data_IF_285746310416
#
_entry.id   IF_285746310416
#
_cell.length_a   1.000
_cell.length_b   1.000
_cell.length_c   1.000
_cell.angle_alpha   90.00
_cell.angle_beta   90.00
_cell.angle_gamma   90.00
#
_symmetry.space_group_name_H-M   'P 1'
#
loop_
_entity.id
_entity.type
_entity.pdbx_description
1 polymer ?
#
# COMPACT_ATOMS: atom_id res chain seq x y z
N UNK A 1 -17.58 14.46 2.60
CA UNK A 1 -18.86 14.17 1.43
C UNK A 1 -19.25 15.29 0.34
N UNK A 2 -19.03 17.16 1.10
CA UNK A 2 -18.98 17.69 0.81
C UNK A 2 -17.81 18.06 -0.21
N UNK A 3 -16.57 17.89 -0.14
CA UNK A 3 -15.54 17.62 -1.00
C UNK A 3 -15.45 16.99 -2.10
N UNK A 4 -16.18 15.68 -2.36
CA UNK A 4 -16.48 15.18 -3.81
C UNK A 4 -17.55 15.70 -4.25
N UNK A 5 -18.39 16.47 -3.55
CA UNK A 5 -19.58 16.90 -4.23
C UNK A 5 -18.59 18.75 -5.37
N UNK A 6 -17.89 19.00 -4.21
CA UNK A 6 -17.13 20.24 -4.59
C UNK A 6 -16.27 20.48 -5.81
N UNK A 7 -15.72 18.78 -6.08
CA UNK A 7 -14.88 18.36 -7.28
C UNK A 7 -15.43 18.08 -8.28
N UNK A 8 -16.78 17.17 -8.01
CA UNK A 8 -18.01 17.34 -9.44
C UNK A 8 -18.52 18.47 -9.66
N UNK A 9 -18.56 19.44 -8.90
CA UNK A 9 -19.19 20.36 -9.28
C UNK A 9 -18.09 21.32 -10.20
N UNK A 10 -16.29 21.46 -9.73
CA UNK A 10 -15.66 21.83 -10.22
C UNK A 10 -15.41 21.80 -11.51
N UNK A 11 -15.44 20.35 -12.17
CA UNK A 11 -15.61 19.34 -13.52
C UNK A 11 -16.67 19.79 -14.13
N UNK A 12 -17.63 19.84 -13.56
CA UNK A 12 -19.23 20.37 -14.11
C UNK A 12 -18.77 21.61 -15.18
N UNK A 13 -18.64 23.01 -13.98
CA UNK A 13 -17.85 24.10 -14.28
C UNK A 13 -16.97 24.19 -14.92
N UNK A 14 -16.42 23.73 -15.33
CA UNK A 14 -14.94 23.36 -16.53
C UNK A 14 -15.11 22.66 -17.33
N UNK A 15 -15.84 22.09 -17.49
CA UNK A 15 -16.75 21.43 -18.82
C UNK A 15 -17.63 22.77 -19.66
N UNK A 16 -18.61 23.09 -18.93
CA UNK A 16 -19.14 24.51 -19.36
C UNK A 16 -18.57 25.85 -19.81
N UNK A 17 -17.57 26.31 -18.79
CA UNK A 17 -16.96 26.93 -19.50
C UNK A 17 -15.72 26.74 -20.87
N UNK A 18 -15.06 25.59 -21.01
CA UNK A 18 -14.93 25.14 -22.90
C UNK A 18 -15.60 25.32 -23.09
N UNK A 19 -16.83 24.63 -23.04
CA UNK A 19 -17.70 25.11 -24.22
C UNK A 19 -18.33 26.29 -24.70
N UNK A 20 -17.80 27.23 -23.56
CA UNK A 20 -18.70 28.49 -23.58
C UNK A 20 -17.09 29.21 -24.40
N UNK A 21 -16.34 29.22 -24.04
CA UNK A 21 -15.43 29.58 -24.59
C UNK A 21 -14.98 29.50 -26.70
N UNK A 22 -15.55 27.99 -26.39
CA UNK A 22 -15.71 27.34 -28.32
C UNK A 22 -17.08 27.89 -28.47
N UNK A 23 -17.86 28.30 -27.66
CA UNK A 23 -19.57 28.56 -28.59
C UNK A 23 -18.61 30.34 -28.59
N UNK A 24 -17.92 31.05 -28.02
CA UNK A 24 -17.64 32.53 -28.21
C UNK A 24 -16.49 32.93 -29.56
N UNK A 25 -15.82 32.16 -29.74
CA UNK A 25 -14.98 32.06 -30.95
C UNK A 25 -15.50 31.59 -32.20
N UNK A 26 -17.02 30.46 -31.54
CA UNK A 26 -17.53 30.10 -33.02
C UNK A 26 -18.46 31.19 -33.97
N UNK A 27 -18.92 32.07 -32.73
CA UNK A 27 -20.05 33.29 -32.65
C UNK A 27 -18.46 34.30 -33.13
N UNK A 28 -17.91 34.86 -32.70
CA UNK A 28 -16.84 35.97 -33.23
C UNK A 28 -16.34 35.30 -34.51
N UNK A 29 -15.85 34.57 -34.91
CA UNK A 29 -15.71 33.83 -36.61
C UNK A 29 -17.15 34.34 -37.33
N UNK A 30 -18.32 33.77 -36.84
CA UNK A 30 -19.48 34.06 -37.52
C UNK A 30 -19.74 35.44 -37.95
N UNK A 31 -19.90 36.35 -36.45
CA UNK A 31 -20.36 37.79 -36.57
C UNK A 31 -19.58 38.74 -37.24
N UNK A 32 -18.15 38.53 -36.73
CA UNK A 32 -17.74 39.66 -36.68
C UNK A 32 -15.94 39.37 -37.72
N UNK A 33 -15.94 38.46 -38.47
CA UNK A 33 -14.59 38.44 -39.63
C UNK A 33 -13.36 38.45 -39.06
N UNK A 34 -12.97 38.14 -37.86
CA UNK A 34 -11.59 37.96 -37.20
C UNK A 34 -10.59 37.17 -37.95
N UNK A 35 -9.73 37.90 -38.07
CA UNK A 35 -8.52 36.10 -38.63
C UNK A 35 -8.95 35.48 -37.73
N UNK A 36 -8.45 34.23 -38.75
CA UNK A 36 -8.35 32.85 -37.45
C UNK A 36 -7.21 32.91 -36.86
N UNK A 37 -6.43 33.52 -37.21
CA UNK A 37 -5.19 33.35 -36.38
C UNK A 37 -5.02 34.25 -34.80
N UNK A 38 -5.96 35.43 -34.67
CA UNK A 38 -6.64 35.94 -33.46
C UNK A 38 -7.28 35.52 -32.69
N UNK A 39 -8.29 34.49 -33.72
CA UNK A 39 -9.44 33.78 -32.76
C UNK A 39 -8.33 32.46 -32.22
N UNK A 40 -7.07 32.40 -32.78
CA UNK A 40 -6.30 30.89 -32.24
C UNK A 40 -5.52 31.45 -30.89
N UNK A 41 -4.94 32.76 -30.76
CA UNK A 41 -4.40 33.11 -29.86
C UNK A 41 -5.14 33.52 -28.52
N UNK A 42 -6.15 33.90 -29.15
CA UNK A 42 -7.71 34.35 -27.97
C UNK A 42 -7.92 33.00 -27.57
N UNK A 43 -8.33 32.24 -28.04
CA UNK A 43 -9.04 31.12 -27.15
C UNK A 43 -7.56 30.22 -26.92
N UNK A 44 -6.26 30.60 -27.24
CA UNK A 44 -5.28 29.90 -26.70
C UNK A 44 -5.28 30.75 -25.16
N UNK A 45 -5.49 32.08 -25.25
CA UNK A 45 -5.34 32.61 -23.60
C UNK A 45 -6.14 32.23 -22.52
N UNK A 46 -7.20 32.13 -23.34
CA UNK A 46 -8.98 31.98 -22.42
C UNK A 46 -8.71 31.19 -21.88
N UNK A 47 -8.23 29.60 -22.26
CA UNK A 47 -7.72 28.37 -21.90
C UNK A 47 -6.81 28.44 -21.00
N UNK A 48 -5.73 29.13 -21.12
CA UNK A 48 -4.77 29.59 -20.24
C UNK A 48 -5.09 29.69 -18.81
N UNK A 49 -5.77 31.04 -19.45
CA UNK A 49 -6.05 31.95 -17.85
C UNK A 49 -7.45 30.75 -17.26
N UNK A 50 -8.05 29.80 -17.97
CA UNK A 50 -8.85 28.56 -17.22
C UNK A 50 -7.96 27.74 -16.35
N UNK A 51 -7.34 27.43 -17.25
CA UNK A 51 -6.61 26.39 -16.41
C UNK A 51 -5.39 26.52 -14.86
N UNK A 52 -4.97 28.20 -15.63
CA UNK A 52 -4.57 28.62 -14.21
C UNK A 52 -5.59 28.94 -13.10
N UNK A 53 -6.97 29.36 -13.61
CA UNK A 53 -8.15 29.59 -12.19
C UNK A 53 -8.29 27.92 -11.51
N UNK A 54 -8.28 26.85 -12.83
CA UNK A 54 -8.89 25.77 -12.14
C UNK A 54 -7.87 25.34 -11.04
N UNK A 55 -6.38 25.45 -11.36
CA UNK A 55 -5.71 25.45 -10.62
C UNK A 55 -5.49 25.84 -9.30
N UNK A 56 -5.50 26.90 -9.24
CA UNK A 56 -5.82 28.01 -8.12
C UNK A 56 -7.32 27.80 -7.28
N UNK A 57 -8.35 27.05 -7.78
CA UNK A 57 -9.65 26.82 -7.46
C UNK A 57 -9.34 25.10 -6.47
N UNK A 58 -8.36 24.45 -7.87
CA UNK A 58 -8.12 23.01 -6.66
C UNK A 58 -7.44 22.77 -5.93
N UNK A 59 -6.33 23.86 -6.09
CA UNK A 59 -5.47 24.49 -4.51
C UNK A 59 -6.32 24.47 -3.78
N UNK A 60 -7.34 25.70 -3.84
CA UNK A 60 -7.69 26.10 -2.58
C UNK A 60 -8.86 24.80 -2.12
N UNK A 61 -9.51 24.40 -2.90
CA UNK A 61 -10.03 22.78 -2.62
C UNK A 61 -9.55 21.86 -2.15
N UNK A 62 -7.69 21.82 -1.65
CA UNK A 62 -7.17 20.94 -1.55
C UNK A 62 -6.36 21.45 -0.32
N UNK A 63 -6.27 22.88 -0.04
CA UNK A 63 -6.18 23.68 1.04
C UNK A 63 -7.53 23.17 1.99
N UNK A 64 -8.45 23.36 1.69
CA UNK A 64 -9.50 22.85 2.80
C UNK A 64 -9.78 21.09 2.90
N UNK A 65 -8.90 20.16 2.63
CA UNK A 65 -8.59 19.18 2.69
C UNK A 65 -7.22 18.62 3.45
N UNK A 66 -6.34 19.43 3.46
CA UNK A 66 -4.91 19.36 3.97
C UNK A 66 -4.84 21.01 4.71
N UNK A 67 -4.72 20.60 6.48
CA UNK A 67 -4.54 21.44 6.71
C UNK A 67 -2.71 21.34 6.57
N UNK A 68 -2.30 22.51 5.47
CA UNK A 68 -0.91 23.12 5.26
C UNK A 68 -0.58 23.83 7.04
N UNK A 69 0.55 23.54 7.08
CA UNK A 69 1.17 23.99 8.50
C UNK A 69 1.35 24.94 8.94
N UNK A 70 0.83 26.33 8.14
CA UNK A 70 0.23 27.44 8.95
C UNK A 70 -1.02 27.58 9.03
N UNK A 71 -1.83 27.08 10.05
CA UNK A 71 -2.97 26.62 10.55
C UNK A 71 -3.22 28.68 11.50
N UNK A 72 -4.19 29.01 11.10
CA UNK A 72 -4.33 30.17 12.09
C UNK A 72 -5.43 29.58 13.04
N UNK A 73 -4.41 29.75 13.92
CA UNK A 73 -5.01 29.08 15.15
C UNK A 73 -6.69 29.51 15.49
N UNK A 74 -7.23 28.53 15.95
CA UNK A 74 -8.48 28.86 15.64
C UNK A 74 -8.92 29.30 17.09
N UNK A 75 -10.16 30.56 17.43
CA UNK A 75 -10.97 31.27 18.55
C UNK A 75 -10.71 30.34 19.96
N UNK A 76 -11.20 28.84 19.53
CA UNK A 76 -10.93 27.98 20.70
C UNK A 76 -9.64 27.85 21.21
N UNK A 77 -8.99 27.16 20.08
CA UNK A 77 -7.26 27.01 20.43
C UNK A 77 -6.41 28.12 21.24
N UNK A 78 -6.86 28.93 20.69
CA UNK A 78 -6.47 30.62 21.47
C UNK A 78 -7.13 30.46 22.38
N UNK A 79 -7.96 30.77 22.82
CA UNK A 79 -8.81 30.37 23.81
C UNK A 79 -8.29 29.24 25.37
N UNK A 80 -8.02 27.82 25.13
CA UNK A 80 -7.57 27.22 25.70
C UNK A 80 -5.79 27.19 25.71
N UNK A 81 -5.25 27.86 24.95
CA UNK A 81 -3.82 28.58 25.12
C UNK A 81 -3.33 29.26 26.03
N UNK A 82 -4.69 30.46 26.10
CA UNK A 82 -4.82 31.10 27.04
C UNK A 82 -4.77 31.09 28.43
N UNK A 83 -5.59 30.08 28.73
CA UNK A 83 -6.03 29.40 29.54
C UNK A 83 -5.20 28.20 30.38
N UNK A 84 -4.85 27.23 29.61
CA UNK A 84 -4.36 25.86 29.96
C UNK A 84 -3.46 25.13 28.75
N UNK A 85 -2.12 26.07 28.68
CA UNK A 85 -1.14 25.51 27.69
C UNK A 85 -1.51 23.76 27.30
N UNK A 86 -0.66 22.95 28.21
CA UNK A 86 -1.00 21.87 28.24
C UNK A 86 -2.12 21.02 27.45
N UNK A 87 -3.19 21.39 27.79
CA UNK A 87 -4.27 20.94 27.20
C UNK A 87 -4.31 21.11 25.57
N UNK A 88 -4.18 22.06 25.24
CA UNK A 88 -4.09 22.69 23.69
C UNK A 88 -2.77 21.74 22.80
N UNK A 89 -1.79 21.67 23.49
CA UNK A 89 -0.81 20.44 23.02
C UNK A 89 -1.23 19.12 23.16
N UNK A 90 -1.86 18.67 24.24
CA UNK A 90 -2.70 17.60 24.21
C UNK A 90 -3.75 17.44 23.11
N UNK A 91 -4.78 18.45 23.05
CA UNK A 91 -5.72 18.42 21.08
C UNK A 91 -5.22 18.39 20.27
N UNK A 92 -3.87 19.44 20.10
CA UNK A 92 -2.67 19.35 19.10
C UNK A 92 -2.43 18.07 18.68
N UNK A 93 -1.86 17.08 19.42
CA UNK A 93 -1.47 15.68 19.56
C UNK A 93 -2.36 14.58 19.32
N UNK A 94 -4.11 15.05 19.87
CA UNK A 94 -5.03 14.15 19.34
C UNK A 94 -5.28 14.24 17.95
N UNK A 95 -5.29 15.61 17.62
CA UNK A 95 -5.98 15.87 16.26
C UNK A 95 -4.98 15.61 15.40
N UNK A 96 -3.64 15.49 15.70
CA UNK A 96 -2.46 15.11 14.72
C UNK A 96 -2.67 13.36 14.65
N UNK A 97 -2.74 12.94 15.51
CA UNK A 97 -2.98 11.05 15.73
C UNK A 97 -4.47 10.52 14.62
N UNK A 98 -5.31 11.64 15.06
CA UNK A 98 -6.25 11.42 14.48
C UNK A 98 -6.31 11.42 12.85
N UNK A 99 -5.46 12.05 12.17
CA UNK A 99 -5.49 12.57 10.80
C UNK A 99 -4.15 11.60 10.70
N UNK A 100 -3.15 10.99 11.43
CA UNK A 100 -2.33 10.07 10.69
C UNK A 100 -3.61 8.44 10.60
N UNK A 101 -4.24 8.16 12.01
CA UNK A 101 -4.45 6.88 11.51
C UNK A 101 -5.89 7.07 10.67
N UNK A 102 -6.56 8.18 10.07
CA UNK A 102 -7.44 8.60 8.80
C UNK A 102 -6.64 8.19 7.37
N UNK A 103 -5.43 8.49 7.27
CA UNK A 103 -4.41 8.39 6.07
C UNK A 103 -3.98 6.54 6.30
N UNK A 104 -3.30 6.10 7.42
CA UNK A 104 -3.14 4.35 7.38
C UNK A 104 -4.15 3.60 7.48
N UNK A 105 -5.14 4.24 8.01
CA UNK A 105 -6.88 3.41 7.44
C UNK A 105 -6.92 3.13 5.76
N UNK A 106 -6.57 3.76 4.82
CA UNK A 106 -6.69 3.97 3.46
C UNK A 106 -5.78 3.10 3.09
N UNK A 107 -4.70 3.24 3.27
CA UNK A 107 -3.44 2.93 2.98
C UNK A 107 -3.74 0.97 3.41
N UNK A 108 -3.75 0.60 4.72
CA UNK A 108 -4.46 -0.62 4.68
C UNK A 108 -5.50 -1.10 3.94
N UNK A 109 -6.63 -0.12 3.46
CA UNK A 109 -7.53 -0.52 2.69
C UNK A 109 -6.88 -1.28 1.14
N UNK A 110 -5.97 -0.01 0.99
CA UNK A 110 -5.23 -0.62 -0.36
C UNK A 110 -4.33 -1.52 -0.06
N UNK A 111 -3.87 -1.96 0.73
CA UNK A 111 -2.95 -3.08 0.91
C UNK A 111 -3.79 -4.04 1.24
N UNK A 112 -5.42 -4.42 1.47
CA UNK A 112 -5.85 -6.14 1.60
C UNK A 112 -6.28 -6.30 0.17
N UNK A 113 -6.32 -5.14 -1.01
CA UNK A 113 -7.14 -5.49 -1.74
C UNK A 113 -5.48 -5.74 -2.97
N UNK A 114 -4.14 -5.38 -2.64
CA UNK A 114 -2.54 -6.08 -2.99
C UNK A 114 -2.30 -7.58 -2.63
N UNK A 115 -2.87 -7.41 -1.08
CA UNK A 115 -2.56 -8.28 -0.59
C UNK A 115 -3.05 -9.57 0.26
N UNK A 116 -3.63 -10.73 -0.92
CA UNK A 116 -5.50 -11.04 0.11
C UNK A 116 -4.56 -12.22 0.93
N UNK A 117 -3.29 -12.49 0.58
CA UNK A 117 -2.64 -14.09 1.41
C UNK A 117 -2.03 -13.35 2.83
N UNK A 118 -2.16 -11.84 3.47
CA UNK A 118 -2.21 -11.41 4.57
C UNK A 118 -3.71 -10.70 5.04
N UNK A 119 -4.74 -11.63 4.55
CA UNK A 119 -6.04 -10.67 5.02
C UNK A 119 -6.38 -10.95 6.43
N UNK A 120 -5.89 -12.22 6.83
CA UNK A 120 -5.91 -11.97 8.30
C UNK A 120 -5.22 -10.72 9.27
N UNK A 121 -4.03 -10.81 8.92
CA UNK A 121 -3.24 -9.95 9.85
C UNK A 121 -3.32 -8.39 9.48
N UNK A 122 -3.72 -7.94 7.97
CA UNK A 122 -4.31 -6.62 7.38
C UNK A 122 -5.62 -6.29 7.89
N UNK A 123 -6.69 -6.94 7.96
CA UNK A 123 -7.76 -7.40 8.72
C UNK A 123 -7.20 -7.20 10.06
N UNK A 124 -6.99 -7.61 10.85
CA UNK A 124 -6.48 -7.19 12.75
C UNK A 124 -5.95 -5.68 12.63
N UNK A 125 -5.39 -5.39 11.72
CA UNK A 125 -4.69 -4.12 11.87
C UNK A 125 -5.67 -3.16 11.46
N UNK A 126 -6.46 -3.23 10.11
CA UNK A 126 -7.59 -2.61 10.30
C UNK A 126 -9.07 -2.39 11.74
N UNK A 127 -9.46 -3.59 12.46
CA UNK A 127 -9.61 -3.14 13.20
C UNK A 127 -9.44 -2.87 14.18
N UNK A 128 -8.24 -2.89 14.65
CA UNK A 128 -7.73 -2.28 15.62
C UNK A 128 -7.55 -0.72 15.39
N UNK A 129 -7.24 -0.30 14.44
CA UNK A 129 -7.07 1.39 13.86
C UNK A 129 -8.97 2.06 14.16
N UNK A 130 -9.78 0.76 13.35
CA UNK A 130 -11.02 1.74 13.44
C UNK A 130 -11.44 1.78 14.34
N UNK A 131 -11.11 0.70 15.31
CA UNK A 131 -11.58 1.03 17.03
C UNK A 131 -11.12 2.61 17.49
N UNK A 132 -9.33 2.51 17.17
CA UNK A 132 -8.89 3.64 18.03
C UNK A 132 -9.43 4.70 17.21
N UNK A 133 -9.54 4.95 15.91
CA UNK A 133 -10.01 6.24 15.44
C UNK A 133 -11.04 6.62 15.71
N UNK A 134 -12.28 5.48 16.29
CA UNK A 134 -13.38 5.94 17.34
C UNK A 134 -13.69 6.28 18.35
N UNK A 135 -12.90 5.83 18.69
CA UNK A 135 -12.82 6.30 20.07
C UNK A 135 -11.67 7.34 20.36
N UNK A 136 -10.79 7.68 19.69
CA UNK A 136 -10.10 9.36 19.60
C UNK A 136 -11.07 10.33 19.03
N UNK A 137 -12.04 10.04 18.34
CA UNK A 137 -13.41 11.21 17.38
C UNK A 137 -14.13 11.52 18.46
N UNK A 138 -14.64 10.16 19.39
CA UNK A 138 -15.58 10.81 20.79
C UNK A 138 -15.16 11.27 21.39
N UNK A 139 -13.86 11.38 21.78
CA UNK A 139 -13.26 11.85 22.96
C UNK A 139 -13.36 13.59 22.55
N UNK A 140 -12.62 13.47 21.03
CA UNK A 140 -12.47 14.73 20.46
C UNK A 140 -13.75 15.67 20.64
N UNK A 141 -14.86 15.12 20.37
CA UNK A 141 -16.21 15.83 19.85
C UNK A 141 -16.01 15.82 21.61
N UNK A 142 -16.47 15.55 22.51
CA UNK A 142 -16.61 15.55 24.21
C UNK A 142 -15.60 16.66 24.49
N UNK A 143 -14.03 17.09 24.23
CA UNK A 143 -13.29 17.84 24.80
C UNK A 143 -13.78 19.18 23.85
N UNK A 144 -14.20 19.17 22.44
CA UNK A 144 -14.75 20.30 22.07
C UNK A 144 -15.50 20.89 22.36
N UNK A 145 -16.71 20.20 22.98
CA UNK A 145 -17.96 20.64 23.37
C UNK A 145 -17.69 21.45 24.89
N UNK A 146 -16.86 20.90 25.48
CA UNK A 146 -16.85 21.54 26.98
C UNK A 146 -15.75 23.02 26.67
N UNK A 147 -14.84 22.76 25.89
CA UNK A 147 -13.74 24.07 25.93
C UNK A 147 -14.96 24.81 24.77
N UNK A 148 -16.02 24.75 24.06
CA UNK A 148 -17.15 25.91 23.49
C UNK A 148 -18.06 26.27 24.16
N UNK A 149 -18.13 25.60 25.31
CA UNK A 149 -19.26 25.76 26.36
C UNK A 149 -18.67 26.98 27.35
N UNK A 150 -16.91 26.05 27.70
CA UNK A 150 -16.38 27.10 28.83
C UNK A 150 -16.35 28.61 28.03
N UNK A 151 -15.73 28.84 26.98
CA UNK A 151 -15.52 29.75 26.12
C UNK A 151 -16.71 30.50 25.93
N UNK A 152 -17.98 30.45 25.49
CA UNK A 152 -18.74 30.69 26.29
C UNK A 152 -18.78 31.80 27.38
N UNK A 153 -18.90 30.94 28.40
CA UNK A 153 -19.00 31.60 29.68
C UNK A 153 -18.39 32.52 29.94
N UNK A 154 -17.16 32.14 29.48
CA UNK A 154 -15.60 33.10 29.90
C UNK A 154 -16.28 34.69 28.74
N UNK A 155 -16.96 34.74 27.49
CA UNK A 155 -17.20 35.93 27.06
C UNK A 155 -18.31 36.23 27.47
N UNK A 156 -19.07 35.69 28.83
CA UNK A 156 -20.80 35.87 29.21
C UNK A 156 -20.50 36.63 30.74
N UNK A 157 -19.57 36.09 31.26
CA UNK A 157 -19.33 35.65 32.76
C UNK A 157 -18.05 36.65 33.37
N UNK A 158 -17.62 37.36 34.65
CA UNK A 158 -16.48 37.70 35.36
C UNK A 158 -15.06 36.49 34.55
N UNK A 159 -14.00 37.27 33.83
CA UNK A 159 -13.21 36.25 33.28
C UNK A 159 -12.30 35.39 34.49
N UNK A 160 -12.06 35.94 35.65
CA UNK A 160 -11.38 35.79 36.45
C UNK A 160 -11.75 34.32 37.43
N UNK A 161 -13.03 34.28 37.75
CA UNK A 161 -13.83 33.20 38.57
C UNK A 161 -14.01 32.26 37.14
N UNK A 162 -14.09 32.32 36.18
CA UNK A 162 -13.65 30.74 35.24
C UNK A 162 -12.53 30.44 34.84
N UNK A 163 -11.68 31.57 34.71
CA UNK A 163 -10.02 30.71 34.70
C UNK A 163 -10.11 29.59 35.86
N UNK A 164 -10.78 30.17 37.21
CA UNK A 164 -10.11 29.25 37.96
C UNK A 164 -11.00 28.33 38.06
N UNK A 165 -12.42 27.76 37.63
CA UNK A 165 -13.13 26.65 37.30
C UNK A 165 -12.25 25.75 35.72
N UNK A 166 -12.50 26.49 34.81
CA UNK A 166 -11.90 25.81 33.65
C UNK A 166 -10.43 25.05 33.98
N UNK A 167 -9.85 25.76 34.30
CA UNK A 167 -8.05 25.40 34.85
C UNK A 167 -8.26 23.84 35.45
N UNK A 168 -9.70 23.56 36.17
CA UNK A 168 -9.49 22.13 37.35
C UNK A 168 -9.75 21.22 35.97
N UNK A 169 -10.74 21.93 35.06
CA UNK A 169 -11.71 21.04 34.07
C UNK A 169 -10.71 20.45 32.85
N UNK A 170 -9.92 21.52 32.67
CA UNK A 170 -8.87 21.56 31.85
C UNK A 170 -7.87 20.23 31.77
N UNK A 171 -7.32 20.59 33.54
CA UNK A 171 -6.02 19.44 34.08
C UNK A 171 -7.19 18.04 33.72
N UNK A 172 -7.70 17.88 34.27
CA UNK A 172 -8.64 16.42 34.11
C UNK A 172 -9.00 16.20 32.86
N UNK A 173 -9.84 16.48 31.54
CA UNK A 173 -9.23 16.24 30.49
C UNK A 173 -7.74 16.52 29.16
N UNK A 174 -7.22 17.00 29.93
CA UNK A 174 -5.75 16.46 29.54
C UNK A 174 -5.21 14.94 30.49
N UNK A 175 -5.47 14.84 31.07
CA UNK A 175 -5.56 13.41 31.95
C UNK A 175 -5.80 12.73 31.14
N UNK A 176 -7.38 12.53 30.53
CA UNK A 176 -8.25 11.62 29.97
C UNK A 176 -7.78 11.49 28.09
N UNK A 177 -7.06 12.89 27.64
CA UNK A 177 -6.63 12.46 26.71
C UNK A 177 -4.56 11.93 26.54
N UNK A 178 -4.24 12.33 27.94
CA UNK A 178 -3.16 11.39 27.65
C UNK A 178 -3.34 9.96 27.79
N UNK A 179 -4.03 9.97 28.63
CA UNK A 179 -5.04 8.38 29.25
C UNK A 179 -5.40 8.11 27.82
N UNK A 180 -5.62 8.14 26.93
CA UNK A 180 -6.01 7.90 25.81
C UNK A 180 -4.90 7.76 24.80
N UNK A 181 -4.03 8.63 24.55
CA UNK A 181 -2.94 8.28 23.76
C UNK A 181 -1.81 7.19 24.25
N UNK A 182 -2.03 6.96 25.41
CA UNK A 182 -1.22 6.16 25.59
C UNK A 182 -2.18 4.83 25.56
N UNK A 183 -3.40 4.35 25.38
CA UNK A 183 -3.97 3.31 25.03
C UNK A 183 -3.63 3.20 23.43
N UNK A 184 -3.72 4.16 22.64
CA UNK A 184 -3.13 4.25 21.46
C UNK A 184 -1.73 3.42 21.15
N UNK A 185 -0.80 3.94 21.61
CA UNK A 185 0.43 3.05 22.05
C UNK A 185 0.39 1.29 22.24
N UNK A 186 -0.46 1.19 23.09
CA UNK A 186 -0.85 -0.44 23.50
C UNK A 186 -1.41 -0.70 22.22
N UNK A 187 -2.27 -0.22 21.09
CA UNK A 187 -3.00 -0.46 20.38
C UNK A 187 -1.84 -0.66 18.98
N UNK A 188 -0.95 0.15 18.98
CA UNK A 188 0.39 0.03 18.36
C UNK A 188 1.05 -1.15 18.37
N UNK A 189 1.85 -1.30 19.46
CA UNK A 189 2.09 -2.70 19.87
C UNK A 189 1.23 -3.91 19.67
N UNK A 190 0.31 -3.91 19.77
CA UNK A 190 -0.44 -4.83 19.17
C UNK A 190 -0.58 -5.41 17.94
N UNK A 191 -0.31 -4.53 16.88
CA UNK A 191 -0.42 -4.52 15.35
C UNK A 191 1.01 -4.73 15.11
N UNK A 192 2.17 -4.33 15.91
CA UNK A 192 3.53 -4.74 15.75
C UNK A 192 3.86 -5.44 15.84
N UNK A 193 3.39 -6.47 16.99
CA UNK A 193 3.31 -7.46 17.57
C UNK A 193 3.19 -8.50 16.19
N UNK A 194 1.86 -8.54 15.83
CA UNK A 194 1.16 -9.30 14.56
C UNK A 194 2.20 -8.98 13.46
N UNK A 195 2.73 -8.27 13.02
CA UNK A 195 3.54 -7.74 12.08
C UNK A 195 4.73 -8.72 12.35
N UNK A 196 5.32 -8.83 13.11
CA UNK A 196 6.71 -9.01 14.24
C UNK A 196 6.34 -11.08 14.00
N UNK A 197 5.11 -11.37 14.06
CA UNK A 197 4.78 -12.86 14.20
C UNK A 197 4.72 -13.43 12.93
N UNK A 198 4.43 -12.66 12.32
CA UNK A 198 4.08 -12.82 10.56
C UNK A 198 5.52 -13.21 10.34
N UNK A 199 6.52 -12.38 10.25
CA UNK A 199 7.66 -12.50 10.11
C UNK A 199 8.58 -13.64 10.66
N UNK A 200 8.41 -13.68 12.51
CA UNK A 200 8.94 -15.08 13.05
C UNK A 200 8.41 -16.21 12.06
N UNK A 201 6.85 -16.41 11.87
CA UNK A 201 6.21 -17.53 10.85
C UNK A 201 6.85 -17.65 9.50
N UNK A 202 7.13 -16.41 9.10
CA UNK A 202 7.70 -16.61 7.64
C UNK A 202 9.70 -17.11 7.67
N UNK A 203 10.01 -16.76 9.11
CA UNK A 203 11.84 -17.26 9.26
C UNK A 203 11.46 -18.66 9.38
N UNK A 204 10.29 -19.36 10.46
CA UNK A 204 10.15 -20.50 10.38
C UNK A 204 10.05 -21.34 8.98
N UNK A 205 9.44 -21.03 8.37
CA UNK A 205 8.84 -21.62 7.32
C UNK A 205 10.26 -21.73 6.05
N UNK A 206 10.82 -20.56 5.98
CA UNK A 206 11.70 -20.81 4.96
C UNK A 206 13.14 -21.68 5.53
N UNK A 207 13.16 -21.79 6.80
CA UNK A 207 14.26 -22.88 7.34
C UNK A 207 13.54 -24.18 7.26
N UNK A 208 12.14 -24.31 6.83
CA UNK A 208 11.70 -25.66 6.53
C UNK A 208 11.29 -25.83 5.09
N UNK A 209 11.68 -24.79 4.23
CA UNK A 209 11.57 -25.10 2.72
C UNK A 209 12.83 -26.29 2.60
N UNK A 210 14.00 -26.76 2.92
CA UNK A 210 15.16 -27.43 2.34
C UNK A 210 15.04 -28.78 2.60
N UNK A 211 14.18 -28.98 4.31
CA UNK A 211 13.26 -30.08 4.65
C UNK A 211 11.90 -31.03 3.63
N UNK A 212 11.64 -30.03 2.79
CA UNK A 212 10.25 -30.10 2.01
C UNK A 212 10.90 -30.65 0.86
N UNK A 213 11.91 -30.71 0.55
CA UNK A 213 13.08 -30.64 -1.18
C UNK A 213 11.96 -31.93 -1.33
N UNK A 214 11.90 -32.89 -1.03
CA UNK A 214 11.57 -34.33 -0.97
C UNK A 214 10.19 -34.65 -0.92
N UNK A 215 9.01 -34.02 -0.68
CA UNK A 215 7.77 -34.41 -0.79
C UNK A 215 6.86 -33.22 -1.77
N UNK A 216 7.48 -32.56 -2.10
CA UNK A 216 6.56 -31.90 -3.01
C UNK A 216 7.15 -32.27 -4.76
N UNK A 217 8.01 -32.68 -5.05
CA UNK A 217 8.91 -33.58 -5.69
C UNK A 217 7.62 -34.56 -6.92
N UNK A 218 6.96 -35.32 -5.35
CA UNK A 218 5.89 -36.36 -5.58
C UNK A 218 4.70 -36.13 -5.69
N UNK A 219 3.58 -34.68 -5.77
CA UNK A 219 2.23 -34.78 -5.28
C UNK A 219 0.98 -34.67 -6.47
N UNK A 220 1.45 -34.00 -7.74
CA UNK A 220 0.65 -34.26 -8.61
C UNK A 220 1.15 -33.72 -9.97
N UNK A 221 0.25 -34.67 -10.73
CA UNK A 221 0.55 -34.40 -12.39
C UNK A 221 -0.24 -32.98 -12.78
N UNK A 222 -0.09 -32.46 -12.14
CA UNK A 222 -1.08 -31.15 -11.80
C UNK A 222 -0.42 -29.64 -12.13
N UNK A 223 -0.57 -28.82 -12.79
CA UNK A 223 0.45 -27.72 -12.77
C UNK A 223 -0.04 -26.71 -12.03
N UNK A 224 1.04 -26.71 -10.62
CA UNK A 224 0.93 -25.39 -9.53
C UNK A 224 0.64 -24.26 -10.05
N UNK A 225 -0.22 -23.72 -9.89
CA UNK A 225 -0.38 -22.19 -9.24
C UNK A 225 -0.31 -21.83 -8.53
N UNK A 226 0.42 -20.13 -8.76
CA UNK A 226 1.09 -19.27 -7.76
C UNK A 226 0.04 -18.33 -7.17
N UNK A 227 0.40 -18.53 -6.10
CA UNK A 227 -0.33 -17.66 -4.87
C UNK A 227 -0.60 -16.60 -4.96
N UNK A 228 0.25 -15.70 -5.84
CA UNK A 228 0.31 -14.71 -5.89
C UNK A 228 0.26 -13.77 -7.44
N UNK A 229 -0.71 -12.77 -7.36
CA UNK A 229 -0.69 -12.31 -8.64
C UNK A 229 0.75 -11.50 -9.00
N UNK A 230 0.63 -11.00 -10.63
CA UNK A 230 1.27 -10.76 -10.92
C UNK A 230 1.42 -9.24 -10.61
N UNK A 231 0.49 -8.74 -10.42
CA UNK A 231 0.32 -7.19 -9.82
C UNK A 231 0.91 -6.74 -8.57
N UNK A 232 0.68 -8.23 -7.83
CA UNK A 232 1.24 -8.38 -6.18
C UNK A 232 2.93 -8.59 -6.50
N UNK A 233 2.82 -9.29 -7.24
CA UNK A 233 4.84 -9.98 -7.80
C UNK A 233 5.60 -8.14 -7.68
N UNK A 234 5.05 -8.08 -8.77
CA UNK A 234 5.82 -6.78 -9.27
C UNK A 234 6.01 -5.57 -7.95
N UNK A 235 5.10 -5.42 -7.00
CA UNK A 235 4.87 -3.93 -6.11
C UNK A 235 6.16 -4.79 -4.73
N UNK A 236 6.50 -6.03 -4.65
CA UNK A 236 6.86 -7.03 -3.92
C UNK A 236 8.60 -6.77 -4.31
N UNK A 237 8.80 -6.67 -5.72
CA UNK A 237 9.93 -6.70 -6.29
C UNK A 237 10.36 -5.68 -6.59
N UNK A 238 9.54 -4.40 -6.55
CA UNK A 238 9.97 -2.91 -6.82
C UNK A 238 10.33 -2.95 -5.07
N UNK A 239 9.86 -3.46 -4.17
CA UNK A 239 10.25 -2.97 -2.57
C UNK A 239 11.46 -3.73 -2.77
N UNK A 240 11.58 -4.81 -2.95
CA UNK A 240 13.16 -5.59 -2.93
C UNK A 240 14.10 -5.13 -3.56
N UNK A 241 14.14 -4.33 -4.96
CA UNK A 241 15.37 -3.67 -5.84
C UNK A 241 15.46 -2.28 -5.18
N UNK A 242 15.13 -1.76 -3.97
CA UNK A 242 15.40 -0.74 -3.34
C UNK A 242 15.96 -1.39 -1.47
N UNK A 243 15.38 -2.85 -1.18
CA UNK A 243 16.20 -2.74 0.02
C UNK A 243 17.02 -4.03 -0.43
N UNK A 244 16.95 -5.07 -1.17
CA UNK A 244 17.86 -6.12 -1.79
C UNK A 244 17.72 -6.76 -2.85
N UNK A 245 18.52 -5.87 -3.77
CA UNK A 245 18.61 -5.91 -5.33
C UNK A 245 18.93 -7.04 -5.85
N UNK A 246 19.72 -7.64 -4.86
CA UNK A 246 20.28 -9.50 -4.99
C UNK A 246 19.25 -10.41 -5.19
N UNK A 247 18.61 -10.18 -4.23
CA UNK A 247 17.45 -11.07 -4.09
C UNK A 247 16.09 -10.81 -5.03
N UNK A 248 15.98 -9.85 -5.39
CA UNK A 248 14.77 -9.26 -6.55
C UNK A 248 15.50 -10.28 -7.72
N UNK A 249 16.89 -10.47 -7.99
CA UNK A 249 17.46 -10.45 -9.15
C UNK A 249 17.21 -12.48 -9.15
N UNK A 250 17.25 -13.30 -7.90
CA UNK A 250 17.46 -14.04 -7.51
C UNK A 250 16.00 -14.93 -8.01
N UNK A 251 14.47 -13.89 -7.19
CA UNK A 251 13.33 -14.61 -7.54
C UNK A 251 13.05 -14.09 -9.04
N UNK A 252 13.16 -13.10 -9.63
CA UNK A 252 13.16 -12.73 -11.21
C UNK A 252 13.70 -14.07 -11.40
N UNK A 253 15.11 -14.50 -11.46
CA UNK A 253 15.37 -15.90 -11.94
C UNK A 253 14.50 -17.30 -11.87
N UNK A 254 14.37 -17.42 -11.03
CA UNK A 254 13.22 -18.35 -10.24
C UNK A 254 12.29 -18.12 -11.45
N UNK A 255 11.33 -16.96 -11.21
CA UNK A 255 10.43 -17.28 -12.95
C UNK A 255 10.86 -17.27 -14.01
N UNK A 256 12.02 -16.90 -14.22
CA UNK A 256 12.60 -17.43 -15.72
C UNK A 256 12.76 -18.83 -15.76
N UNK A 257 13.47 -19.63 -14.50
CA UNK A 257 13.14 -20.62 -14.94
C UNK A 257 11.92 -21.26 -14.74
N UNK A 258 11.28 -21.48 -14.02
CA UNK A 258 9.32 -21.72 -14.00
C UNK A 258 8.73 -21.36 -15.67
N UNK A 259 9.17 -20.02 -16.25
CA UNK A 259 8.75 -20.08 -17.91
C UNK A 259 9.60 -21.04 -18.92
N UNK A 260 10.68 -21.53 -18.57
CA UNK A 260 11.55 -22.27 -19.39
C UNK A 260 11.19 -23.50 -19.35
N UNK A 261 10.79 -23.94 -17.86
CA UNK A 261 9.99 -25.82 -17.82
C UNK A 261 8.68 -25.60 -18.51
N UNK A 262 7.99 -24.49 -18.42
CA UNK A 262 7.12 -24.92 -19.14
C UNK A 262 6.77 -24.56 -20.79
N UNK A 263 8.19 -23.87 -21.32
CA UNK A 263 8.66 -23.74 -22.40
C UNK A 263 8.75 -25.09 -23.35
N UNK A 264 9.70 -26.04 -22.33
CA UNK A 264 10.45 -27.06 -22.92
C UNK A 264 8.97 -28.72 -22.81
N UNK A 265 8.57 -28.22 -21.60
CA UNK A 265 7.20 -29.03 -21.34
C UNK A 265 6.31 -28.88 -22.62
N UNK A 266 6.38 -28.17 -23.51
CA UNK A 266 4.91 -28.11 -24.64
C UNK A 266 5.62 -28.19 -25.85
N UNK A 267 7.32 -28.19 -26.36
CA UNK A 267 7.94 -28.46 -27.13
C UNK A 267 7.73 -29.72 -27.06
N UNK A 268 8.31 -30.77 -25.74
CA UNK A 268 7.97 -32.22 -25.78
C UNK A 268 6.54 -32.39 -26.20
N UNK A 269 5.75 -32.17 -25.88
CA UNK A 269 4.07 -32.20 -25.96
C UNK A 269 4.10 -32.44 -27.82
N UNK A 270 4.34 -31.25 -28.28
CA UNK A 270 4.59 -31.42 -30.13
C UNK A 270 5.23 -32.77 -30.28
N UNK A 271 6.72 -33.01 -29.80
CA UNK A 271 7.39 -33.57 -30.47
C UNK A 271 6.25 -35.50 -29.78
N UNK A 272 6.02 -35.58 -29.10
CA UNK A 272 4.81 -36.81 -28.92
C UNK A 272 3.97 -36.88 -29.85
N UNK A 273 3.40 -35.79 -30.51
CA UNK A 273 2.25 -35.62 -31.47
C UNK A 273 3.25 -36.11 -32.69
N UNK A 274 4.20 -35.70 -33.04
CA UNK A 274 5.26 -36.13 -34.33
C UNK A 274 5.59 -37.43 -34.13
N UNK A 275 6.01 -37.98 -33.13
CA UNK A 275 6.75 -39.19 -32.80
C UNK A 275 5.74 -40.28 -31.68
N UNK A 276 4.61 -40.52 -31.99
CA UNK A 276 3.58 -41.22 -31.45
C UNK A 276 4.88 -43.00 -30.95
N UNK A 277 5.65 -43.27 -31.55
CA UNK A 277 6.42 -44.36 -30.92
C UNK A 277 6.93 -44.12 -29.84
N UNK A 278 7.76 -42.63 -29.96
CA UNK A 278 7.95 -42.47 -28.31
C UNK A 278 7.37 -41.91 -27.37
N UNK A 279 6.10 -41.92 -27.54
CA UNK A 279 5.02 -41.15 -26.26
C UNK A 279 5.78 -41.71 -25.09
N UNK A 280 5.42 -42.80 -24.42
CA UNK A 280 6.39 -43.43 -22.83
C UNK A 280 7.44 -42.36 -22.61
N UNK A 281 8.49 -42.54 -23.70
CA UNK A 281 10.12 -42.01 -23.10
C UNK A 281 9.29 -40.10 -22.88
N UNK A 282 9.20 -39.88 -24.04
CA UNK A 282 8.73 -38.10 -24.25
C UNK A 282 7.58 -38.26 -22.69
N UNK A 283 6.59 -38.91 -22.47
CA UNK A 283 5.66 -38.57 -21.05
C UNK A 283 6.40 -38.56 -19.76
N UNK A 284 7.49 -39.31 -20.01
CA UNK A 284 8.57 -38.86 -18.71
C UNK A 284 8.96 -38.03 -18.31
N UNK A 285 9.53 -37.33 -19.66
CA UNK A 285 10.72 -35.86 -20.17
C UNK A 285 9.15 -34.84 -19.79
N UNK A 286 8.15 -34.45 -19.95
CA UNK A 286 7.06 -33.72 -19.95
C UNK A 286 7.10 -33.92 -18.31
N UNK A 287 6.83 -34.70 -17.84
CA UNK A 287 6.63 -35.30 -16.62
C UNK A 287 7.51 -34.57 -15.32
N UNK A 288 9.04 -34.58 -15.69
CA UNK A 288 10.08 -34.02 -15.46
C UNK A 288 10.13 -32.42 -15.35
N UNK A 289 10.26 -31.77 -16.98
CA UNK A 289 9.78 -30.66 -16.54
C UNK A 289 8.82 -29.84 -15.96
N UNK A 290 7.75 -30.89 -15.81
CA UNK A 290 6.06 -30.37 -14.93
C UNK A 290 6.79 -30.31 -13.35
N UNK A 291 7.63 -31.32 -13.23
CA UNK A 291 8.23 -31.26 -11.67
C UNK A 291 8.68 -30.14 -11.57
N UNK A 292 10.28 -29.84 -12.24
CA UNK A 292 10.71 -28.66 -12.15
C UNK A 292 10.15 -27.49 -12.66
N UNK A 293 8.92 -26.92 -12.80
CA UNK A 293 7.89 -25.82 -13.10
C UNK A 293 7.52 -25.67 -11.68
N UNK A 294 6.73 -26.46 -10.94
CA UNK A 294 6.41 -26.89 -9.97
C UNK A 294 7.23 -26.48 -8.75
N UNK A 295 8.62 -27.02 -8.60
CA UNK A 295 9.28 -26.40 -7.70
C UNK A 295 9.47 -25.54 -8.02
N UNK A 296 9.65 -24.74 -8.86
CA UNK A 296 10.36 -23.33 -8.89
C UNK A 296 9.11 -22.25 -9.18
N UNK A 297 7.80 -22.80 -9.11
CA UNK A 297 6.72 -22.15 -8.35
C UNK A 297 6.92 -21.99 -6.99
N UNK A 298 6.72 -23.52 -6.54
CA UNK A 298 6.59 -23.36 -5.25
C UNK A 298 8.03 -22.56 -4.04
N UNK A 299 8.99 -22.77 -4.35
CA UNK A 299 10.45 -22.00 -3.76
C UNK A 299 9.92 -20.11 -4.29
N UNK A 300 9.83 -19.93 -5.17
CA UNK A 300 9.37 -18.72 -5.19
C UNK A 300 8.54 -17.91 -4.41
N UNK A 301 6.96 -18.64 -4.46
CA UNK A 301 5.75 -18.00 -3.55
C UNK A 301 6.59 -17.81 -2.17
N UNK A 302 7.31 -19.12 -1.80
CA UNK A 302 8.08 -19.42 -0.18
C UNK A 302 8.67 -17.88 0.02
N UNK A 303 9.66 -17.82 -0.71
CA UNK A 303 10.12 -16.77 -0.87
C UNK A 303 9.28 -14.83 -0.90
N UNK A 304 8.38 -14.84 -1.98
CA UNK A 304 7.36 -13.99 -2.08
C UNK A 304 6.51 -13.99 -0.42
N UNK A 305 6.09 -14.93 0.31
CA UNK A 305 5.21 -14.62 1.27
C UNK A 305 6.51 -13.84 2.70
N UNK A 306 7.71 -14.64 2.39
CA UNK A 306 8.58 -13.98 3.55
C UNK A 306 8.46 -12.44 3.26
N UNK A 307 8.93 -11.92 1.51
CA UNK A 307 9.17 -10.60 1.16
C UNK A 307 7.66 -9.91 1.64
N UNK A 308 6.69 -10.12 1.38
CA UNK A 308 4.98 -9.68 1.69
C UNK A 308 5.56 -9.43 3.37
N UNK A 309 6.06 -10.39 4.20
CA UNK A 309 5.89 -9.89 5.65
C UNK A 309 6.74 -8.87 5.93
N UNK A 310 7.83 -8.95 5.53
CA UNK A 310 8.37 -7.69 5.83
C UNK A 310 8.37 -6.55 4.86
N UNK A 311 7.82 -6.39 3.81
CA UNK A 311 7.06 -5.47 3.05
C UNK A 311 5.95 -4.63 4.27
N UNK A 312 4.80 -5.89 4.39
CA UNK A 312 3.57 -5.38 5.57
C UNK A 312 3.89 -4.62 6.59
N UNK A 313 5.22 -5.51 7.27
CA UNK A 313 5.87 -4.76 8.89
C UNK A 313 6.03 -3.35 8.68
N UNK A 314 6.94 -2.80 7.43
CA UNK A 314 8.02 -1.76 7.75
C UNK A 314 6.44 -0.96 7.12
N UNK A 315 5.54 -1.18 6.47
CA UNK A 315 4.56 -0.21 5.96
C UNK A 315 3.57 0.16 7.07
N UNK A 316 3.04 -1.00 8.15
CA UNK A 316 2.61 -0.95 8.93
C UNK A 316 3.05 -0.56 10.98
N UNK A 317 4.82 0.23 10.47
CA UNK A 317 4.98 0.89 11.52
C UNK A 317 6.24 -0.03 12.36
N UNK A 318 6.51 -1.29 11.73
CA UNK A 318 7.92 -2.14 12.62
C UNK A 318 8.69 -1.49 12.28
N UNK A 319 10.04 -0.89 13.66
CA UNK A 319 10.85 -0.67 12.81
C UNK A 319 11.93 -1.14 12.51
N UNK A 320 12.19 -0.91 10.51
CA UNK A 320 13.11 -1.58 10.04
C UNK A 320 14.62 -2.29 10.99
N UNK A 321 14.91 -2.21 11.74
CA UNK A 321 16.21 -2.61 12.71
C UNK A 321 15.25 -3.53 13.87
N UNK A 322 14.06 -4.07 13.73
CA UNK A 322 13.69 -5.11 14.69
C UNK A 322 14.23 -6.35 14.24
N UNK A 323 15.12 -7.01 15.07
CA UNK A 323 15.88 -8.09 14.60
C UNK A 323 15.35 -9.49 14.13
N UNK A 324 13.83 -9.71 14.37
CA UNK A 324 13.50 -10.73 13.81
C UNK A 324 12.93 -9.77 11.81
N UNK A 325 12.76 -8.70 11.64
CA UNK A 325 12.82 -8.55 10.14
C UNK A 325 14.56 -8.58 9.61
N UNK A 326 15.30 -8.43 10.39
CA UNK A 326 16.76 -8.30 10.10
C UNK A 326 16.88 -9.82 9.32
N UNK A 327 16.79 -10.52 10.91
CA UNK A 327 17.06 -11.58 10.40
C UNK A 327 16.38 -12.56 9.23
N UNK A 328 15.18 -12.46 8.91
CA UNK A 328 14.21 -12.62 8.27
C UNK A 328 14.86 -12.02 6.66
N UNK A 329 15.66 -10.87 6.49
CA UNK A 329 16.22 -10.61 5.64
C UNK A 329 17.58 -11.15 4.68
N UNK A 330 18.40 -11.39 6.09
CA UNK A 330 19.71 -12.63 6.15
C UNK A 330 19.24 -13.58 5.31
N UNK A 331 18.26 -14.29 6.08
CA UNK A 331 17.19 -15.55 5.40
C UNK A 331 16.93 -15.71 4.29
N UNK A 332 16.59 -14.72 4.06
CA UNK A 332 15.71 -14.35 2.44
C UNK A 332 16.83 -14.32 1.39
N UNK A 333 17.73 -13.80 1.49
CA UNK A 333 18.99 -13.61 0.83
C UNK A 333 19.65 -14.72 1.18
N UNK A 334 19.79 -15.90 1.85
CA UNK A 334 20.64 -17.09 1.64
C UNK A 334 19.89 -18.10 1.13
N UNK A 335 18.19 -18.22 1.55
CA UNK A 335 17.66 -19.22 0.74
C UNK A 335 17.13 -18.37 -0.67
N UNK A 336 16.97 -17.37 -1.21
CA UNK A 336 16.47 -17.11 -2.74
C UNK A 336 18.16 -17.69 -3.41
N UNK A 337 19.04 -17.66 -2.71
CA UNK A 337 20.37 -18.11 -3.46
C UNK A 337 20.41 -19.44 -3.96
N UNK A 338 20.23 -20.14 -2.60
CA UNK A 338 19.73 -21.84 -2.72
C UNK A 338 18.75 -22.35 -3.46
N UNK A 339 17.95 -21.66 -3.57
CA UNK A 339 16.51 -22.03 -4.66
C UNK A 339 16.70 -21.82 -5.68
N UNK A 340 17.44 -21.09 -6.25
CA UNK A 340 17.89 -20.29 -7.36
C UNK A 340 18.79 -21.46 -8.18
N UNK A 341 20.17 -21.48 -7.40
CA UNK A 341 21.15 -22.27 -7.71
C UNK A 341 20.39 -24.09 -7.63
N UNK A 342 19.55 -24.69 -6.86
CA UNK A 342 19.20 -25.31 -6.82
C UNK A 342 18.11 -25.94 -8.29
N UNK A 343 17.00 -25.06 -8.36
CA UNK A 343 16.39 -24.89 -9.66
C UNK A 343 17.16 -25.19 -11.06
N UNK A 344 18.21 -24.70 -11.02
CA UNK A 344 18.83 -23.96 -11.90
C UNK A 344 19.48 -24.94 -12.53
N UNK A 345 20.74 -25.55 -11.62
CA UNK A 345 21.03 -27.36 -11.32
C UNK A 345 20.34 -28.55 -11.91
N UNK A 346 18.69 -29.09 -11.38
CA UNK A 346 17.76 -29.25 -11.68
C UNK A 346 17.70 -29.44 -13.63
N UNK A 347 17.50 -28.03 -13.66
CA UNK A 347 16.88 -27.76 -15.10
C UNK A 347 18.59 -28.61 -16.33
N UNK A 348 19.90 -27.94 -15.89
CA UNK A 348 20.89 -28.60 -16.74
C UNK A 348 21.08 -30.19 -16.84
N UNK A 349 20.73 -30.23 -15.76
CA UNK A 349 20.70 -31.83 -15.52
C UNK A 349 19.37 -32.67 -16.27
N UNK A 350 18.44 -31.72 -16.66
CA UNK A 350 17.53 -32.45 -17.33
C UNK A 350 17.38 -32.02 -19.02
N UNK A 351 18.12 -31.00 -18.77
CA UNK A 351 18.75 -30.54 -20.49
C UNK A 351 20.12 -32.24 -20.88
N UNK A 352 20.31 -32.36 -20.08
CA UNK A 352 21.74 -33.20 -20.31
C UNK A 352 21.02 -34.27 -20.36
N UNK A 353 19.93 -35.25 -19.46
CA UNK A 353 19.71 -36.20 -19.70
C UNK A 353 18.89 -36.63 -20.68
N UNK A 354 18.25 -35.65 -21.20
CA UNK A 354 17.23 -35.27 -22.42
C UNK A 354 18.14 -34.26 -23.42
N UNK A 355 19.33 -34.89 -24.25
CA UNK A 355 19.65 -34.20 -25.36
C UNK A 355 18.95 -33.74 -26.40
N UNK A 356 18.96 -33.21 -27.25
CA UNK A 356 17.82 -32.83 -28.17
C UNK A 356 17.14 -33.97 -28.83
N UNK A 357 16.51 -34.65 -28.95
CA UNK A 357 16.11 -35.85 -29.66
C UNK A 357 15.43 -35.30 -31.28
N UNK A 358 15.92 -33.63 -31.42
CA UNK A 358 16.17 -32.82 -32.73
C UNK A 358 17.75 -32.82 -33.01
N UNK A 359 18.20 -34.57 -32.92
CA UNK A 359 19.33 -35.05 -33.79
C UNK A 359 19.03 -34.77 -34.74
N UNK A 360 18.58 -34.00 -35.78
CA UNK A 360 18.44 -34.09 -37.38
C UNK A 360 18.70 -35.26 -37.88
N UNK A 361 17.79 -36.18 -38.09
CA UNK A 361 18.17 -37.36 -38.79
C UNK A 361 17.64 -36.91 -40.47
#
# INVERSE_FOLDING_TARGET
MLAYFLYGLLIAVTVLAVLGIFHMARRLYHVSGVPSEYLLVMTLAMLGALVVSVFFIKERIDSTQLPNSNAHKTEQQLFVEQVYLPLADAQSELNRKLKQLAVLQQQIAKLSRRHPQQSVNLRLAHDVWRSERRGMMQLKSEVDHVVRAAMGLHKATDPFFMESTFNRDAVDWEKVISRRLSEYRNNQLKVTNAMVDNAIQQIKNLKKVQRAKDTFATASGVKLKSAFSSETVNDLLAYLEKVQSSTADKIVGLGREVGMAASKRQEVKYDVLENPNLQGVLGKVMEDWLRLGNKGIYYRDQLLHAVQADYLAIKLGVNKKNDQLVELRRLLSEQSQLMYEDIRLSRLKLEQSYPPLLGKQ
#
